data_IF_741976114945
#
_entry.id   IF_741976114945
#
_cell.length_a   1.000
_cell.length_b   1.000
_cell.length_c   1.000
_cell.angle_alpha   90.00
_cell.angle_beta   90.00
_cell.angle_gamma   90.00
#
_symmetry.space_group_name_H-M   'P 1'
#
loop_
_entity.id
_entity.type
_entity.pdbx_description
1 polymer ?
#
# COMPACT_ATOMS: atom_id res chain seq x y z
N UNK A 1 4.48 -8.61 -21.89
CA UNK A 1 5.94 -9.50 -21.56
C UNK A 1 6.87 -8.44 -21.62
N UNK A 2 7.01 -8.54 -20.16
CA UNK A 2 8.43 -7.29 -19.31
C UNK A 2 10.04 -7.75 -20.33
N UNK A 3 10.61 -6.61 -20.98
CA UNK A 3 11.85 -6.72 -20.96
C UNK A 3 13.27 -6.94 -20.01
N UNK A 4 13.31 -7.83 -19.77
CA UNK A 4 14.30 -8.28 -18.46
C UNK A 4 15.82 -7.84 -18.71
N UNK A 5 16.11 -7.20 -20.11
CA UNK A 5 17.16 -6.56 -20.52
C UNK A 5 17.38 -5.23 -20.15
N UNK A 6 16.41 -4.56 -19.99
CA UNK A 6 16.44 -3.26 -19.34
C UNK A 6 16.26 -3.30 -17.97
N UNK A 7 16.57 -4.66 -17.09
CA UNK A 7 16.73 -4.42 -15.71
C UNK A 7 17.66 -4.29 -15.54
N UNK A 8 18.74 -4.78 -16.31
CA UNK A 8 20.42 -5.31 -15.78
C UNK A 8 20.75 -3.57 -16.81
N UNK A 9 19.69 -2.69 -16.88
CA UNK A 9 20.77 -1.40 -17.84
C UNK A 9 20.18 -0.33 -16.88
N UNK A 10 20.82 0.11 -15.74
CA UNK A 10 20.51 1.40 -14.86
C UNK A 10 20.27 2.51 -15.89
N UNK A 11 20.97 3.15 -16.69
CA UNK A 11 20.58 4.00 -17.27
C UNK A 11 19.53 4.12 -18.46
N UNK A 12 19.40 2.94 -18.90
CA UNK A 12 17.98 2.78 -19.98
C UNK A 12 16.60 2.59 -18.84
N UNK A 13 16.64 1.98 -17.11
CA UNK A 13 15.95 2.41 -16.81
C UNK A 13 15.61 3.79 -16.67
N UNK A 14 16.13 4.57 -16.11
CA UNK A 14 16.16 5.84 -15.57
C UNK A 14 15.55 6.76 -16.99
N UNK A 15 16.01 6.50 -18.22
CA UNK A 15 15.09 6.74 -19.26
C UNK A 15 13.29 6.69 -19.80
N UNK A 16 13.55 5.06 -19.29
CA UNK A 16 12.01 4.72 -19.50
C UNK A 16 11.41 4.88 -18.31
N UNK A 17 11.96 5.82 -16.82
CA UNK A 17 10.75 6.24 -15.81
C UNK A 17 10.63 7.49 -15.96
N UNK A 18 10.07 7.69 -16.88
CA UNK A 18 9.64 9.36 -17.08
C UNK A 18 8.54 10.22 -16.66
N UNK A 19 8.32 9.12 -15.41
CA UNK A 19 7.16 9.69 -14.18
C UNK A 19 7.88 9.62 -13.21
N UNK A 20 9.28 9.33 -13.16
CA UNK A 20 9.99 9.16 -11.86
C UNK A 20 9.48 8.75 -10.68
N UNK A 21 8.57 7.11 -11.08
CA UNK A 21 8.33 6.37 -10.37
C UNK A 21 9.40 5.62 -9.08
N UNK A 22 10.48 5.11 -9.78
CA UNK A 22 11.90 4.74 -9.27
C UNK A 22 12.04 5.60 -7.84
N UNK A 23 12.18 7.02 -8.20
CA UNK A 23 12.91 8.03 -7.56
C UNK A 23 11.47 8.37 -6.44
N UNK A 24 10.28 8.17 -6.89
CA UNK A 24 9.13 8.01 -5.98
C UNK A 24 9.42 7.24 -4.76
N UNK A 25 9.71 5.69 -5.31
CA UNK A 25 9.83 4.91 -4.19
C UNK A 25 11.04 5.49 -3.26
N UNK A 26 12.29 5.27 -3.95
CA UNK A 26 13.23 5.33 -3.20
C UNK A 26 13.15 6.47 -2.18
N UNK A 27 12.55 7.51 -2.23
CA UNK A 27 12.46 8.75 -1.57
C UNK A 27 11.72 8.42 -0.50
N UNK A 28 11.12 7.36 -0.03
CA UNK A 28 10.28 6.72 1.28
C UNK A 28 11.20 7.26 2.98
N UNK A 29 11.66 7.05 2.78
CA UNK A 29 12.35 6.90 3.86
C UNK A 29 12.43 8.57 3.93
N UNK A 30 12.94 9.61 2.77
CA UNK A 30 12.89 11.00 3.46
C UNK A 30 11.84 11.73 3.32
N UNK A 31 10.67 10.79 3.00
CA UNK A 31 9.32 11.52 2.67
C UNK A 31 8.75 11.22 4.24
N UNK A 32 9.10 10.10 5.18
CA UNK A 32 8.91 9.91 6.37
C UNK A 32 9.26 11.09 7.48
N UNK A 33 10.40 11.14 7.22
CA UNK A 33 11.24 12.15 8.10
C UNK A 33 10.63 13.43 7.70
N UNK A 34 10.08 14.03 6.05
CA UNK A 34 9.25 15.51 6.10
C UNK A 34 8.13 15.24 6.74
N UNK A 35 7.40 13.94 6.38
CA UNK A 35 5.72 13.99 7.19
C UNK A 35 5.92 14.28 8.63
N UNK A 36 7.01 13.58 9.35
CA UNK A 36 7.20 13.26 10.37
C UNK A 36 7.48 15.11 11.70
N UNK A 37 8.77 15.74 11.20
CA UNK A 37 8.29 17.47 11.05
C UNK A 37 7.28 18.06 11.04
N UNK A 38 6.31 18.16 9.79
CA UNK A 38 5.16 18.93 8.89
C UNK A 38 4.38 18.17 10.29
N UNK A 39 4.30 17.28 11.05
CA UNK A 39 2.86 16.65 12.09
C UNK A 39 3.34 17.31 13.57
N UNK A 40 4.59 17.31 13.50
CA UNK A 40 5.08 18.16 14.92
C UNK A 40 4.92 19.47 14.35
N UNK A 41 4.88 20.03 13.58
CA UNK A 41 4.66 21.43 13.47
C UNK A 41 3.10 22.18 13.24
N UNK A 42 2.31 20.80 12.99
CA UNK A 42 1.10 21.22 12.97
C UNK A 42 0.09 20.79 14.30
N UNK A 43 0.91 20.81 15.42
CA UNK A 43 0.86 20.70 16.39
C UNK A 43 -0.51 19.56 17.19
N UNK A 44 -0.17 18.68 16.40
CA UNK A 44 -0.42 16.94 16.67
C UNK A 44 -0.76 16.88 17.94
N UNK A 45 0.03 17.22 19.30
CA UNK A 45 -0.30 16.84 20.51
C UNK A 45 -1.24 18.23 20.92
N UNK A 46 -2.15 19.23 20.27
CA UNK A 46 -3.10 19.77 20.60
C UNK A 46 -5.04 19.30 20.28
N UNK A 47 -4.63 18.06 19.53
CA UNK A 47 -5.60 16.94 18.83
C UNK A 47 -6.28 17.14 19.97
N UNK A 48 -8.35 17.26 20.05
CA UNK A 48 -9.11 17.52 20.95
C UNK A 48 -10.35 16.42 20.46
N UNK A 49 -10.75 15.55 21.49
CA UNK A 49 -10.49 15.12 22.71
C UNK A 49 -8.98 14.27 22.77
N UNK A 50 -8.11 14.37 23.62
CA UNK A 50 -7.22 13.52 24.24
C UNK A 50 -7.17 12.48 24.23
N UNK A 51 -6.88 11.30 24.48
CA UNK A 51 -6.50 9.65 24.71
C UNK A 51 -7.64 9.07 23.60
N UNK A 52 -7.67 7.80 23.76
CA UNK A 52 -7.80 6.58 23.10
C UNK A 52 -9.35 7.18 22.30
N UNK A 53 -9.88 7.12 21.16
CA UNK A 53 -10.97 7.53 20.46
C UNK A 53 -12.30 5.19 20.84
N UNK A 54 -13.46 5.65 20.77
CA UNK A 54 -14.51 4.82 20.71
C UNK A 54 -13.96 4.19 19.22
N UNK A 55 -13.84 4.61 18.25
CA UNK A 55 -13.77 4.15 16.82
C UNK A 55 -13.08 4.88 16.60
N UNK A 56 -11.66 4.33 15.26
CA UNK A 56 -11.30 5.29 14.31
C UNK A 56 -12.05 5.21 12.82
N UNK A 57 -12.49 6.00 12.55
CA UNK A 57 -13.31 5.92 11.19
C UNK A 57 -12.15 6.28 9.73
N UNK A 58 -11.77 5.71 8.95
CA UNK A 58 -10.99 6.22 8.23
C UNK A 58 -11.24 6.35 6.58
N UNK A 59 -11.36 7.63 5.92
CA UNK A 59 -11.53 8.20 4.97
C UNK A 59 -10.51 8.44 3.73
N UNK A 60 -10.60 8.49 2.58
CA UNK A 60 -10.04 8.74 0.93
C UNK A 60 -9.86 8.58 0.44
N UNK A 61 -8.82 8.59 -1.00
CA UNK A 61 -9.09 8.67 -2.20
C UNK A 61 -7.77 7.61 -3.06
N UNK A 62 -8.21 6.77 -3.39
CA UNK A 62 -7.37 5.69 -4.20
C UNK A 62 -6.72 4.74 -3.05
N UNK A 63 -5.78 3.63 -3.27
CA UNK A 63 -5.57 2.30 -2.60
C UNK A 63 -4.63 3.03 -1.69
N UNK A 64 -4.15 4.20 -1.49
CA UNK A 64 -3.52 4.88 -0.19
C UNK A 64 -4.35 4.39 1.12
N UNK A 65 -5.36 5.19 0.75
CA UNK A 65 -6.52 5.49 1.89
C UNK A 65 -6.80 4.25 1.98
N UNK A 66 -6.97 2.89 1.62
CA UNK A 66 -7.46 1.55 1.89
C UNK A 66 -6.15 0.84 2.93
N UNK A 67 -4.85 1.10 2.16
CA UNK A 67 -3.68 0.47 3.22
C UNK A 67 -3.69 1.34 4.12
N UNK A 68 -3.56 2.72 4.55
CA UNK A 68 -3.58 3.44 5.96
C UNK A 68 -4.92 2.69 6.44
N UNK A 69 -5.95 2.64 6.09
CA UNK A 69 -6.93 2.00 7.27
C UNK A 69 -6.25 0.43 8.00
N UNK A 70 -6.07 0.09 7.02
CA UNK A 70 -5.04 -1.56 6.82
C UNK A 70 -4.27 -1.71 7.47
N UNK A 71 -3.31 -0.42 7.68
CA UNK A 71 -2.44 -0.81 8.58
C UNK A 71 -2.65 -0.39 9.65
N UNK A 72 -3.03 0.71 9.92
CA UNK A 72 -3.40 1.21 11.24
C UNK A 72 -4.60 0.31 12.14
N UNK A 73 -5.43 -0.33 11.48
CA UNK A 73 -6.17 -1.73 11.98
C UNK A 73 -4.99 -2.79 12.70
N UNK A 74 -4.32 -3.07 11.75
CA UNK A 74 -3.27 -4.45 11.72
C UNK A 74 -2.68 -3.95 13.38
N UNK A 75 -1.47 -2.80 13.07
CA UNK A 75 -0.71 -2.12 14.38
C UNK A 75 -1.50 -1.65 15.83
N UNK A 76 -2.74 -1.37 15.37
CA UNK A 76 -3.85 -1.07 16.11
C UNK A 76 -4.72 -2.45 16.91
N UNK A 77 -4.61 -3.96 16.52
CA UNK A 77 -5.28 -5.23 17.09
C UNK A 77 -5.19 -5.32 18.24
N UNK A 78 -6.53 -4.61 19.08
CA UNK A 78 -7.01 -4.84 19.80
C UNK A 78 -7.47 -3.40 20.92
N UNK A 79 -6.86 -2.71 20.51
CA UNK A 79 -7.26 -1.53 21.08
C UNK A 79 -8.45 -0.61 21.04
N UNK A 80 -8.98 -0.34 19.81
CA UNK A 80 -10.13 0.06 18.97
C UNK A 80 -10.32 -0.47 17.54
N UNK A 81 -11.32 -0.09 17.31
CA UNK A 81 -11.97 -1.07 15.88
C UNK A 81 -11.61 0.45 15.05
N UNK A 82 -10.31 0.17 13.90
CA UNK A 82 -10.20 1.12 12.53
C UNK A 82 -11.09 0.45 11.60
N UNK A 83 -12.04 1.10 11.26
CA UNK A 83 -13.54 1.34 10.10
C UNK A 83 -12.82 2.23 8.80
N UNK A 84 -12.38 1.14 8.05
CA UNK A 84 -12.50 1.88 6.64
C UNK A 84 -14.02 2.36 5.98
N UNK A 85 -14.32 3.47 5.63
CA UNK A 85 -15.23 4.36 5.02
C UNK A 85 -14.84 3.53 3.50
N UNK A 86 -15.96 2.94 2.93
CA UNK A 86 -16.22 3.00 1.65
C UNK A 86 -16.57 4.09 0.64
N UNK A 87 -16.33 4.05 -0.10
CA UNK A 87 -16.58 5.92 -0.96
C UNK A 87 -17.65 4.91 -1.81
N UNK A 88 -18.82 5.68 -1.76
CA UNK A 88 -20.07 5.57 -3.06
C UNK A 88 -19.93 6.86 -4.17
N UNK A 89 -20.54 6.81 -5.23
CA UNK A 89 -21.10 7.89 -5.99
C UNK A 89 -21.02 7.19 -7.14
N UNK A 90 -21.53 8.24 -8.24
CA UNK A 90 -21.66 7.76 -9.87
C UNK A 90 -20.99 7.38 -10.35
N UNK A 91 -19.56 7.99 -10.13
CA UNK A 91 -18.25 8.02 -10.82
C UNK A 91 -17.12 7.99 -10.23
N UNK A 92 -16.19 7.49 -10.47
CA UNK A 92 -14.90 7.22 -9.83
C UNK A 92 -14.21 9.03 -9.37
N UNK A 93 -14.51 10.05 -10.18
CA UNK A 93 -14.31 11.11 -9.84
C UNK A 93 -14.97 12.31 -8.73
N UNK A 94 -16.00 11.52 -8.96
CA UNK A 94 -17.10 12.20 -7.87
C UNK A 94 -17.38 11.08 -6.49
N UNK A 95 -16.34 10.49 -5.92
CA UNK A 95 -16.32 9.99 -4.55
C UNK A 95 -17.07 10.55 -3.40
N UNK A 96 -18.23 10.34 -2.64
CA UNK A 96 -19.05 10.19 -1.34
C UNK A 96 -18.78 9.31 -0.61
N UNK A 97 -18.68 10.07 0.85
CA UNK A 97 -18.76 9.13 1.84
C UNK A 97 -19.89 9.22 2.85
N UNK A 98 -20.26 8.60 3.68
CA UNK A 98 -21.71 8.36 4.61
C UNK A 98 -20.85 7.70 5.92
N UNK A 99 -21.14 8.65 6.79
CA UNK A 99 -20.45 7.91 8.22
C UNK A 99 -21.69 7.55 8.75
N UNK A 100 -21.56 5.91 9.11
CA UNK A 100 -22.64 5.11 9.74
C UNK A 100 -23.04 5.96 10.87
N UNK A 101 -24.68 5.46 11.20
CA UNK A 101 -25.83 6.40 12.30
C UNK A 101 -25.29 6.29 13.63
N UNK A 102 -24.51 5.64 14.23
CA UNK A 102 -24.02 5.20 15.29
C UNK A 102 -22.54 6.13 15.79
N UNK A 103 -22.24 7.16 14.49
CA UNK A 103 -21.16 7.89 14.76
C UNK A 103 -21.17 9.35 15.86
N UNK A 104 -20.71 9.51 16.52
CA UNK A 104 -20.68 10.53 17.34
C UNK A 104 -19.50 11.19 17.92
N UNK A 105 -19.45 12.10 19.31
CA UNK A 105 -18.70 12.63 19.53
C UNK A 105 -17.19 12.11 20.20
N UNK A 106 -17.46 10.49 20.50
CA UNK A 106 -16.23 9.55 20.89
C UNK A 106 -15.52 9.40 19.90
N UNK A 107 -16.02 8.82 18.69
CA UNK A 107 -15.39 8.80 17.51
C UNK A 107 -14.12 10.01 16.44
N UNK A 108 -13.27 9.34 16.62
CA UNK A 108 -12.05 9.79 15.27
C UNK A 108 -12.79 9.39 14.11
N UNK A 109 -12.63 10.37 13.17
CA UNK A 109 -13.01 10.25 11.33
C UNK A 109 -11.22 11.12 10.97
N UNK A 110 -10.95 10.22 10.40
CA UNK A 110 -9.24 10.30 9.94
C UNK A 110 -9.84 10.38 8.30
N UNK A 111 -8.86 11.77 7.69
CA UNK A 111 -9.13 11.98 6.22
C UNK A 111 -7.52 12.13 5.66
N UNK A 112 -7.62 10.94 4.46
CA UNK A 112 -6.52 10.55 3.62
C UNK A 112 -6.24 11.43 2.08
N UNK A 113 -5.74 12.19 2.08
CA UNK A 113 -6.03 12.83 0.37
C UNK A 113 -4.24 13.73 -0.22
N UNK A 114 -3.50 13.07 -0.98
CA UNK A 114 -2.55 13.88 -1.61
C UNK A 114 -3.29 15.23 -2.74
N UNK A 115 -4.58 15.14 -2.81
CA UNK A 115 -5.21 16.02 -3.72
C UNK A 115 -6.12 17.46 -2.83
N UNK A 116 -6.60 16.88 -1.68
CA UNK A 116 -7.77 17.88 -1.05
C UNK A 116 -9.20 18.53 -2.03
N UNK A 117 -9.40 17.88 -2.76
CA UNK A 117 -10.38 18.35 -3.66
C UNK A 117 -11.47 17.92 -4.05
N UNK A 118 -11.66 16.58 -3.30
CA UNK A 118 -12.85 15.64 -3.37
C UNK A 118 -14.04 16.16 -2.52
N UNK A 119 -14.91 16.84 -3.13
CA UNK A 119 -16.24 17.08 -2.51
C UNK A 119 -16.87 16.41 -1.66
N UNK A 120 -16.44 15.21 -1.34
CA UNK A 120 -17.30 14.28 -0.69
C UNK A 120 -16.72 14.01 0.71
N UNK A 121 -15.13 14.09 0.04
CA UNK A 121 -14.83 14.48 1.61
C UNK A 121 -15.01 16.21 2.60
N UNK A 122 -15.28 16.72 1.56
CA UNK A 122 -15.80 17.80 2.33
C UNK A 122 -17.19 17.75 2.88
N UNK A 123 -18.28 17.19 1.81
CA UNK A 123 -19.34 16.80 2.47
C UNK A 123 -19.28 15.66 4.14
N UNK A 124 -17.58 15.10 4.19
CA UNK A 124 -18.19 14.09 4.96
C UNK A 124 -17.26 14.69 6.88
N UNK A 125 -16.87 16.06 6.39
CA UNK A 125 -16.34 16.84 7.19
C UNK A 125 -17.26 17.84 8.00
N UNK A 126 -18.58 17.80 7.36
CA UNK A 126 -19.34 18.60 7.73
C UNK A 126 -20.73 17.58 8.14
N UNK A 127 -20.62 16.29 8.13
CA UNK A 127 -21.58 15.47 8.82
C UNK A 127 -20.73 15.14 9.71
N UNK A 128 -19.52 15.05 10.13
CA UNK A 128 -18.81 14.84 11.14
C UNK A 128 -18.90 16.00 12.57
N UNK A 129 -18.76 17.24 11.85
CA UNK A 129 -19.09 18.29 12.34
C UNK A 129 -20.78 18.51 13.04
N UNK A 130 -21.56 18.06 12.70
CA UNK A 130 -23.00 17.67 12.98
C UNK A 130 -23.27 16.81 13.73
N UNK A 131 -22.37 15.87 14.17
CA UNK A 131 -22.38 14.67 14.97
C UNK A 131 -21.01 14.87 16.10
N UNK A 132 -20.51 15.96 16.15
CA UNK A 132 -19.20 16.46 16.92
C UNK A 132 -18.36 15.56 16.87
N UNK A 133 -17.94 14.66 15.84
CA UNK A 133 -16.75 13.84 15.41
C UNK A 133 -15.66 14.32 15.59
N UNK A 134 -14.95 14.16 16.29
CA UNK A 134 -13.10 14.77 16.08
C UNK A 134 -12.96 14.61 14.99
N UNK A 135 -12.48 15.62 14.03
CA UNK A 135 -12.17 15.19 12.50
C UNK A 135 -10.21 15.51 12.34
N UNK A 136 -9.78 14.41 11.68
CA UNK A 136 -8.27 15.18 11.54
C UNK A 136 -7.99 14.68 9.65
N UNK A 137 -7.14 15.48 9.44
CA UNK A 137 -6.94 14.87 7.68
C UNK A 137 -5.13 15.35 7.74
N UNK A 138 -4.81 13.90 6.68
CA UNK A 138 -3.36 14.41 6.14
C UNK A 138 -4.11 15.09 4.46
N UNK A 139 -3.36 16.06 4.44
CA UNK A 139 -4.26 16.79 2.90
C UNK A 139 -3.01 18.16 2.69
N UNK A 140 -2.96 18.78 1.56
CA UNK A 140 -2.63 19.74 1.14
C UNK A 140 -2.97 20.82 2.00
N UNK A 141 -2.40 21.76 2.49
CA UNK A 141 -2.05 22.72 3.34
C UNK A 141 -3.37 24.00 2.30
N UNK A 142 -3.28 23.87 1.47
CA UNK A 142 -4.06 25.13 0.25
C UNK A 142 -4.94 24.25 -0.23
N UNK A 143 -5.93 23.55 0.09
CA UNK A 143 -7.09 22.26 -0.58
C UNK A 143 -8.78 22.72 -0.14
N UNK A 144 -9.64 22.37 -0.83
CA UNK A 144 -10.51 22.70 -0.08
C UNK A 144 -11.16 22.31 0.69
N UNK A 145 -10.58 20.69 1.29
CA UNK A 145 -10.72 19.81 2.55
C UNK A 145 -9.79 20.72 3.63
N UNK A 146 -9.10 21.51 3.38
CA UNK A 146 -8.14 22.23 4.83
C UNK A 146 -8.66 23.27 4.93
N UNK A 147 -9.97 23.66 4.17
CA UNK A 147 -10.79 25.15 4.25
C UNK A 147 -11.49 24.48 5.07
N UNK A 148 -12.42 23.39 4.51
CA UNK A 148 -13.77 22.63 5.36
C UNK A 148 -13.19 22.02 6.82
N UNK A 149 -12.30 21.96 7.11
CA UNK A 149 -11.80 21.27 8.54
C UNK A 149 -11.31 22.00 9.47
N UNK A 150 -11.01 23.84 8.82
CA UNK A 150 -10.71 25.18 9.42
C UNK A 150 -12.14 25.34 10.15
N UNK A 151 -13.26 25.11 8.98
CA UNK A 151 -14.52 25.83 9.60
C UNK A 151 -15.28 24.74 10.40
N UNK A 152 -14.47 23.27 10.11
CA UNK A 152 -15.29 22.52 10.99
C UNK A 152 -14.21 22.51 13.02
N UNK A 153 -13.73 23.43 12.87
CA UNK A 153 -12.93 22.96 13.72
C UNK A 153 -11.38 21.84 13.94
N UNK A 154 -11.29 20.84 13.02
CA UNK A 154 -10.58 20.00 12.47
C UNK A 154 -8.96 20.65 12.89
N UNK A 155 -8.32 19.16 12.99
CA UNK A 155 -7.28 19.31 12.37
C UNK A 155 -6.66 19.13 10.96
N UNK A 156 -5.85 19.67 10.76
CA UNK A 156 -5.44 19.82 9.15
C UNK A 156 -3.30 19.52 9.47
N UNK A 157 -3.20 18.19 8.70
CA UNK A 157 -1.75 18.00 9.07
C UNK A 157 -1.47 17.85 7.62
N UNK A 158 -0.33 18.61 7.06
CA UNK A 158 0.34 19.02 5.81
C UNK A 158 0.95 18.00 5.13
N UNK A 159 0.21 17.27 4.09
CA UNK A 159 0.70 16.32 3.08
C UNK A 159 2.03 16.45 2.74
N UNK A 160 2.96 16.04 3.24
CA UNK A 160 4.50 15.92 2.91
C UNK A 160 4.48 15.24 0.73
N UNK A 161 4.13 16.21 0.25
CA UNK A 161 4.21 16.20 -1.04
C UNK A 161 5.43 16.30 -1.88
N UNK A 162 5.67 15.17 -3.45
CA UNK A 162 7.13 15.98 -3.82
C UNK A 162 7.18 16.57 -3.99
N UNK A 163 8.47 17.41 -4.04
CA UNK A 163 9.22 18.42 -4.23
C UNK A 163 8.94 19.28 -5.39
N UNK A 164 8.42 18.36 -6.64
CA UNK A 164 8.29 19.21 -7.57
C UNK A 164 7.15 18.84 -8.02
N UNK A 165 5.70 19.18 -8.26
CA UNK A 165 4.92 18.97 -9.08
C UNK A 165 4.59 17.59 -9.76
N UNK A 166 3.83 16.87 -9.93
CA UNK A 166 3.80 15.44 -10.56
C UNK A 166 2.89 16.27 -12.15
N UNK A 167 3.60 15.72 -13.22
CA UNK A 167 3.20 16.20 -14.22
C UNK A 167 1.33 15.62 -14.55
N UNK A 168 0.68 17.07 -14.81
CA UNK A 168 -1.09 16.42 -14.79
C UNK A 168 -0.67 15.42 -16.41
N UNK A 169 -1.60 13.93 -16.24
CA UNK A 169 -1.93 13.35 -17.35
C UNK A 169 -2.98 14.16 -18.14
N UNK A 170 -2.74 13.71 -19.52
CA UNK A 170 -4.24 14.11 -20.47
C UNK A 170 -6.04 14.04 -19.81
N UNK A 171 -5.82 13.25 -19.09
CA UNK A 171 -6.96 13.05 -18.28
C UNK A 171 -6.94 14.44 -16.86
N UNK A 172 -6.09 15.20 -16.80
CA UNK A 172 -5.97 16.39 -15.57
C UNK A 172 -5.72 15.28 -14.13
N UNK A 173 -5.58 13.76 -14.29
CA UNK A 173 -5.28 13.53 -12.63
C UNK A 173 -3.56 13.65 -13.00
N UNK A 174 -3.04 13.46 -11.71
CA UNK A 174 -1.60 14.16 -11.59
C UNK A 174 -0.76 12.64 -11.61
N UNK A 175 0.30 12.66 -11.89
CA UNK A 175 0.77 11.28 -12.51
C UNK A 175 1.30 10.59 -10.66
N UNK A 176 1.27 9.33 -10.92
CA UNK A 176 1.63 8.43 -9.15
C UNK A 176 2.64 8.88 -8.79
N UNK A 177 2.62 8.93 -6.83
CA UNK A 177 3.56 9.03 -6.68
C UNK A 177 3.72 7.82 -5.63
N UNK A 178 4.55 6.47 -5.81
CA UNK A 178 5.07 5.54 -4.87
C UNK A 178 5.19 6.06 -3.26
N UNK A 179 5.94 7.41 -3.52
CA UNK A 179 5.87 7.83 -1.51
C UNK A 179 4.48 8.27 -1.20
N UNK A 180 3.80 8.55 -1.47
CA UNK A 180 2.64 9.53 -1.27
C UNK A 180 1.77 8.49 -0.15
N UNK A 181 1.73 7.19 0.02
CA UNK A 181 1.46 6.15 1.00
C UNK A 181 2.07 6.93 2.26
N UNK A 182 3.50 7.07 2.51
CA UNK A 182 4.52 7.18 3.16
C UNK A 182 4.14 8.77 3.63
N UNK A 183 3.91 9.62 3.49
CA UNK A 183 3.43 11.34 3.11
C UNK A 183 1.87 11.10 4.13
N UNK A 184 1.35 9.99 3.54
CA UNK A 184 -0.55 9.80 4.62
C UNK A 184 0.11 9.39 6.22
N UNK A 185 0.22 8.16 5.46
CA UNK A 185 0.34 7.20 6.73
C UNK A 185 1.24 7.51 7.74
N UNK A 186 2.87 8.49 7.58
CA UNK A 186 3.28 9.04 9.26
C UNK A 186 2.68 9.49 9.85
N UNK A 187 2.16 10.86 9.35
CA UNK A 187 1.44 11.48 10.20
C UNK A 187 0.34 11.07 11.43
N UNK A 188 -0.32 9.97 10.69
CA UNK A 188 -0.72 9.11 11.47
C UNK A 188 -0.57 7.72 12.36
N UNK A 189 0.95 7.71 11.81
CA UNK A 189 1.22 6.76 12.92
C UNK A 189 1.66 7.63 14.32
N UNK A 190 2.18 9.07 13.97
CA UNK A 190 2.07 9.80 15.04
C UNK A 190 1.03 10.20 15.85
N UNK A 191 -0.15 10.51 15.17
CA UNK A 191 -1.24 10.83 15.81
C UNK A 191 -1.44 9.57 16.45
N UNK A 192 -1.81 7.95 15.68
CA UNK A 192 -2.02 6.89 16.63
C UNK A 192 -1.44 6.80 18.00
N UNK A 193 0.07 6.68 17.94
CA UNK A 193 0.64 6.73 19.27
C UNK A 193 0.10 7.81 20.36
N UNK A 194 -0.08 8.74 20.04
CA UNK A 194 -0.65 10.18 20.80
C UNK A 194 -1.92 9.87 21.76
N UNK A 195 -2.63 9.37 20.44
CA UNK A 195 -4.28 8.82 20.90
C UNK A 195 -4.41 7.40 21.95
N UNK A 196 -2.96 6.42 21.79
CA UNK A 196 -2.90 5.49 22.34
C UNK A 196 -3.52 4.10 21.63
N UNK A 197 -3.50 4.06 20.27
CA UNK A 197 -3.43 3.20 19.24
C UNK A 197 -2.94 2.22 19.56
N UNK A 198 -1.45 2.33 19.62
CA UNK A 198 -0.58 1.80 19.29
C UNK A 198 0.59 2.24 20.00
N UNK A 199 1.95 1.68 20.15
CA UNK A 199 3.45 2.45 20.49
C UNK A 199 3.87 2.84 19.09
N UNK A 200 3.63 4.06 18.49
CA UNK A 200 5.13 4.39 17.76
C UNK A 200 6.16 6.04 18.24
N UNK A 201 6.83 5.74 18.88
CA UNK A 201 7.29 6.91 19.22
C UNK A 201 8.05 7.43 18.26
N UNK A 202 8.70 8.95 18.36
CA UNK A 202 9.87 9.52 17.22
C UNK A 202 10.58 8.44 17.17
N UNK A 203 11.63 8.09 17.70
CA UNK A 203 12.46 6.89 17.45
C UNK A 203 11.80 5.82 16.47
N UNK A 204 10.95 4.72 16.75
CA UNK A 204 10.21 4.09 16.09
C UNK A 204 10.21 4.71 14.28
N UNK A 205 9.04 5.76 14.35
CA UNK A 205 9.29 6.45 13.13
C UNK A 205 10.56 6.31 12.59
N UNK A 206 11.46 7.09 13.49
CA UNK A 206 12.57 7.32 12.50
C UNK A 206 13.26 5.99 12.12
N UNK A 207 13.12 5.07 12.93
CA UNK A 207 13.33 3.71 12.41
C UNK A 207 12.94 2.92 11.24
N UNK A 208 11.40 3.10 10.77
CA UNK A 208 11.00 2.96 9.83
C UNK A 208 11.51 3.74 8.85
N UNK A 209 11.96 5.04 8.84
CA UNK A 209 12.74 5.61 8.30
C UNK A 209 14.35 5.31 7.44
N UNK A 210 14.78 5.14 8.26
CA UNK A 210 15.79 4.14 8.12
C UNK A 210 15.91 3.23 7.35
N UNK A 211 14.93 2.15 8.03
CA UNK A 211 14.49 0.81 7.21
C UNK A 211 14.17 0.90 5.64
N UNK A 212 13.54 1.84 5.09
CA UNK A 212 13.23 2.07 4.16
C UNK A 212 14.10 2.85 3.12
N UNK A 213 15.27 3.91 3.92
CA UNK A 213 16.27 3.66 2.96
C UNK A 213 17.62 2.63 2.88
N UNK A 214 17.13 1.98 3.41
CA UNK A 214 17.87 -0.06 3.79
C UNK A 214 17.04 -0.38 2.38
N UNK A 215 16.08 -0.72 2.19
CA UNK A 215 15.27 -1.31 1.28
C UNK A 215 15.56 -0.65 -0.27
N UNK A 216 15.68 0.98 -0.20
CA UNK A 216 15.77 1.79 -1.80
C UNK A 216 17.47 1.08 -1.68
N UNK A 217 18.35 1.34 -0.91
CA UNK A 217 19.77 0.67 -1.60
C UNK A 217 19.76 -0.49 -1.79
N UNK A 218 19.01 -1.94 -1.42
CA UNK A 218 18.75 -3.00 -2.01
C UNK A 218 18.00 -3.08 -3.20
N UNK A 219 16.88 -2.57 -3.28
CA UNK A 219 16.36 -2.87 -3.86
C UNK A 219 16.08 -1.97 -5.57
N UNK A 220 16.93 -0.51 -5.55
CA UNK A 220 17.61 0.52 -5.94
C UNK A 220 17.97 0.19 -7.80
N UNK A 221 17.71 0.65 -8.17
CA UNK A 221 18.17 0.21 -9.92
C UNK A 221 19.43 0.29 -10.42
N UNK A 222 20.25 0.56 -9.55
CA UNK A 222 21.62 0.35 -9.86
C UNK A 222 22.14 -1.17 -9.32
N UNK A 223 21.43 -1.81 -8.72
CA UNK A 223 21.68 -3.03 -7.93
C UNK A 223 21.33 -4.01 -9.21
N UNK A 224 22.46 -5.02 -9.43
CA UNK A 224 21.69 -6.52 -10.79
C UNK A 224 20.61 -7.28 -10.48
N UNK A 225 19.93 -6.96 -11.36
CA UNK A 225 18.57 -8.06 -11.10
C UNK A 225 18.70 -9.40 -10.35
N UNK A 226 19.57 -10.09 -9.86
CA UNK A 226 20.37 -11.11 -9.16
C UNK A 226 20.13 -11.00 -7.58
N UNK A 227 21.25 -9.73 -7.37
CA UNK A 227 20.44 -9.45 -5.95
C UNK A 227 19.58 -8.47 -5.94
N UNK A 228 18.84 -7.87 -6.47
CA UNK A 228 17.98 -7.20 -6.23
C UNK A 228 16.32 -7.72 -5.95
N UNK A 229 16.00 -8.02 -4.99
CA UNK A 229 14.53 -8.56 -4.32
C UNK A 229 13.45 -8.58 -5.78
N UNK A 230 13.57 -6.65 -5.91
CA UNK A 230 12.37 -5.89 -6.81
C UNK A 230 12.02 -6.62 -8.03
N UNK A 231 13.35 -6.57 -8.17
CA UNK A 231 13.37 -6.86 -9.93
C UNK A 231 13.40 -8.66 -10.13
N UNK A 232 13.95 -9.10 -9.65
CA UNK A 232 13.63 -10.93 -9.23
C UNK A 232 12.14 -10.93 -9.27
N UNK A 233 11.57 -10.32 -8.33
CA UNK A 233 9.86 -10.28 -8.00
C UNK A 233 9.37 -10.05 -9.37
N UNK A 234 9.58 -8.41 -9.93
CA UNK A 234 9.01 -8.07 -11.10
C UNK A 234 8.69 -9.24 -12.11
N UNK A 235 9.94 -9.83 -12.52
CA UNK A 235 9.95 -10.84 -13.52
C UNK A 235 8.98 -11.68 -13.25
N UNK A 236 9.41 -12.65 -12.07
CA UNK A 236 8.48 -13.81 -12.07
C UNK A 236 6.84 -13.29 -11.73
N UNK A 237 6.44 -12.11 -12.02
CA UNK A 237 5.03 -11.08 -12.18
C UNK A 237 4.86 -10.75 -13.38
N UNK A 238 5.75 -10.88 -14.09
CA UNK A 238 5.68 -10.43 -15.39
C UNK A 238 4.29 -11.20 -16.31
N UNK A 239 4.29 -12.24 -15.87
CA UNK A 239 3.59 -13.17 -17.36
C UNK A 239 2.32 -13.82 -15.97
N UNK A 240 2.50 -13.47 -14.83
CA UNK A 240 1.82 -14.42 -13.87
C UNK A 240 0.38 -13.62 -13.43
N UNK A 241 -0.69 -14.50 -12.77
CA UNK A 241 -1.50 -14.31 -12.10
C UNK A 241 -1.13 -14.66 -10.39
N UNK A 242 -0.61 -13.47 -9.84
CA UNK A 242 0.03 -13.51 -8.62
C UNK A 242 -1.15 -14.10 -7.80
N UNK A 243 -1.03 -14.76 -6.49
CA UNK A 243 -1.76 -15.33 -5.50
C UNK A 243 -0.98 -14.87 -4.11
N UNK A 244 -1.24 -13.35 -3.74
CA UNK A 244 -0.42 -12.75 -2.48
C UNK A 244 -0.93 -13.23 -1.17
N UNK A 245 -0.46 -14.72 -0.90
CA UNK A 245 -0.60 -14.77 0.50
C UNK A 245 0.46 -13.78 1.70
N UNK A 246 -0.32 -13.93 3.02
CA UNK A 246 0.33 -13.49 3.57
C UNK A 246 0.44 -14.11 5.44
N UNK A 247 1.33 -14.24 6.00
CA UNK A 247 1.66 -14.69 7.61
C UNK A 247 1.23 -13.21 8.50
N UNK A 248 1.06 -13.51 9.18
CA UNK A 248 0.39 -12.58 10.18
C UNK A 248 -0.50 -11.03 10.01
N UNK A 249 -1.10 -10.47 11.24
CA UNK A 249 -1.79 -9.35 10.61
C UNK A 249 -0.98 -8.18 9.99
N UNK A 250 0.24 -7.83 9.89
CA UNK A 250 0.80 -6.70 9.40
C UNK A 250 1.25 -7.00 8.19
N UNK A 251 1.72 -8.10 7.28
CA UNK A 251 1.78 -8.75 6.07
C UNK A 251 0.19 -8.44 5.43
N UNK A 252 -0.66 -8.52 5.74
CA UNK A 252 -1.81 -8.70 5.32
C UNK A 252 -2.41 -7.46 4.45
N UNK A 253 -2.30 -6.28 5.22
CA UNK A 253 -1.83 -4.85 4.31
C UNK A 253 -1.00 -4.55 3.63
N UNK A 254 0.05 -5.40 3.66
CA UNK A 254 0.94 -5.38 2.45
C UNK A 254 0.45 -5.94 1.12
N UNK A 255 0.10 -6.90 1.33
CA UNK A 255 -0.62 -8.11 0.88
C UNK A 255 -1.44 -7.53 -0.61
N UNK A 256 -3.26 -6.95 0.55
CA UNK A 256 -3.75 -5.89 -0.32
C UNK A 256 -3.69 -5.29 -0.76
N UNK A 257 -2.49 -4.13 -0.24
CA UNK A 257 -2.01 -2.91 -1.13
C UNK A 257 -1.27 -3.42 -2.09
N UNK A 258 -0.57 -4.32 -2.31
CA UNK A 258 -0.04 -4.85 -3.47
C UNK A 258 -0.69 -4.87 -4.68
N UNK A 259 -1.41 -6.00 -4.68
CA UNK A 259 -2.91 -6.53 -5.13
C UNK A 259 -3.29 -5.24 -6.09
N UNK A 260 -3.83 -4.24 -5.22
CA UNK A 260 -4.63 -2.51 -5.78
C UNK A 260 -3.60 -1.90 -6.33
N UNK A 261 -2.28 -2.06 -6.25
CA UNK A 261 -1.02 -1.35 -6.87
C UNK A 261 -0.91 -2.24 -8.14
N UNK A 262 -1.10 -3.33 -8.34
CA UNK A 262 -0.42 -4.11 -9.10
C UNK A 262 -1.77 -3.52 -10.57
N UNK A 263 -2.69 -3.69 -9.87
CA UNK A 263 -4.28 -3.51 -10.54
C UNK A 263 -3.95 -1.67 -11.22
N UNK A 264 -3.75 -0.69 -9.88
CA UNK A 264 -3.54 0.38 -10.80
C UNK A 264 -2.63 1.37 -11.80
N UNK A 265 -1.31 0.64 -11.35
CA UNK A 265 0.22 1.16 -11.84
C UNK A 265 0.18 0.30 -12.88
N UNK A 266 -0.15 -1.24 -13.27
CA UNK A 266 0.23 -1.89 -13.81
C UNK A 266 -0.97 -2.73 -14.63
N UNK A 267 -1.87 -2.48 -14.48
CA UNK A 267 -3.04 -2.96 -15.19
C UNK A 267 -3.02 -4.77 -14.88
N UNK A 268 -2.16 -5.04 -14.13
CA UNK A 268 -2.28 -6.60 -13.76
C UNK A 268 -3.29 -6.95 -12.52
N UNK A 269 -3.97 -8.28 -12.37
CA UNK A 269 -4.81 -8.76 -11.77
C UNK A 269 -3.96 -8.93 -10.59
N UNK A 270 -4.40 -9.57 -9.37
CA UNK A 270 -3.44 -10.43 -8.47
C UNK A 270 -4.76 -10.58 -6.97
N UNK A 271 -4.73 -11.29 -6.75
CA UNK A 271 -5.20 -11.92 -5.37
C UNK A 271 -4.99 -11.85 -4.17
N UNK A 272 -5.30 -11.21 -3.28
CA UNK A 272 -4.56 -11.23 -2.10
C UNK A 272 -5.53 -11.91 -0.75
N UNK A 273 -4.91 -13.01 -0.08
CA UNK A 273 -5.31 -13.53 1.07
C UNK A 273 -4.45 -13.95 2.23
N UNK A 274 -5.26 -13.49 3.24
CA UNK A 274 -4.55 -14.14 4.64
C UNK A 274 -4.30 -15.61 4.90
N UNK A 275 -3.29 -16.31 5.16
CA UNK A 275 -3.31 -17.67 5.80
C UNK A 275 -3.91 -18.06 7.27
N UNK A 276 -4.88 -18.49 7.67
CA UNK A 276 -4.93 -19.73 6.88
C UNK A 276 -5.89 -19.87 6.10
N UNK A 277 -6.70 -18.83 5.43
CA UNK A 277 -7.91 -18.64 4.81
C UNK A 277 -7.62 -18.94 3.30
N UNK A 278 -6.50 -18.33 3.09
CA UNK A 278 -5.70 -18.56 1.63
C UNK A 278 -5.56 -19.81 1.16
N UNK A 279 -5.75 -20.67 1.91
CA UNK A 279 -5.64 -22.45 1.44
C UNK A 279 -6.87 -22.64 1.01
N UNK A 280 -7.88 -22.02 1.55
CA UNK A 280 -9.47 -22.48 1.54
C UNK A 280 -9.92 -21.73 0.07
N UNK A 281 -10.13 -20.15 0.16
CA UNK A 281 -10.04 -19.22 -0.87
C UNK A 281 -9.31 -19.70 -2.26
N UNK A 282 -8.18 -20.16 -1.96
CA UNK A 282 -7.66 -20.14 -3.69
C UNK A 282 -7.47 -21.68 -3.76
N UNK A 283 -7.47 -22.70 -3.24
CA UNK A 283 -7.66 -24.35 -3.47
C UNK A 283 -7.67 -24.33 -4.70
N UNK A 284 -9.14 -24.18 -5.43
CA UNK A 284 -10.18 -24.20 -6.24
C UNK A 284 -9.23 -23.49 -7.60
N UNK A 285 -8.71 -22.57 -7.26
CA UNK A 285 -7.39 -21.99 -8.40
C UNK A 285 -6.72 -23.22 -8.82
N UNK A 286 -5.97 -23.12 -7.31
CA UNK A 286 -5.02 -24.02 -7.84
C UNK A 286 -4.83 -25.92 -8.43
N UNK A 287 -6.12 -26.16 -8.08
CA UNK A 287 -6.80 -26.96 -8.41
C UNK A 287 -7.25 -26.99 -10.11
N UNK A 288 -7.54 -25.88 -10.56
CA UNK A 288 -8.16 -25.49 -11.56
C UNK A 288 -7.13 -25.25 -12.96
N UNK A 289 -7.52 -24.88 -13.89
CA UNK A 289 -6.94 -24.62 -15.88
C UNK A 289 -5.67 -23.76 -15.51
N UNK A 290 -5.73 -22.67 -14.52
CA UNK A 290 -4.44 -21.54 -14.41
C UNK A 290 -3.74 -22.38 -13.99
N UNK A 291 -3.38 -23.36 -13.48
CA UNK A 291 -2.40 -24.37 -12.69
C UNK A 291 -1.16 -24.50 -13.86
N UNK A 292 -0.25 -24.34 -13.81
CA UNK A 292 0.79 -24.40 -15.03
C UNK A 292 1.06 -26.62 -15.36
N UNK A 293 0.60 -26.99 -13.79
CA UNK A 293 0.14 -28.73 -14.34
C UNK A 293 -0.77 -28.71 -14.87
N UNK A 294 -2.02 -27.92 -15.64
CA UNK A 294 -3.26 -28.50 -15.86
C UNK A 294 -3.70 -28.79 -17.28
N UNK A 295 -2.35 -28.99 -18.54
CA UNK A 295 -2.56 -29.46 -19.14
C UNK A 295 -1.36 -30.35 -19.86
N UNK A 296 -1.17 -31.53 -19.66
CA UNK A 296 -0.27 -32.70 -19.98
C UNK A 296 0.58 -32.25 -21.22
N UNK A 297 -0.26 -31.78 -22.29
CA UNK A 297 0.28 -31.39 -23.96
C UNK A 297 0.82 -30.01 -24.21
N UNK A 298 0.76 -29.26 -23.01
CA UNK A 298 1.39 -27.94 -23.40
C UNK A 298 2.99 -28.15 -22.84
N UNK A 299 3.42 -29.13 -23.06
CA UNK A 299 5.28 -29.62 -23.38
C UNK A 299 4.78 -29.90 -25.05
N UNK A 300 4.41 -30.47 -25.91
CA UNK A 300 4.03 -29.99 -27.16
C UNK A 300 3.43 -29.18 -27.84
N UNK A 301 3.08 -28.51 -27.41
CA UNK A 301 2.53 -27.24 -27.92
C UNK A 301 3.20 -26.13 -28.89
N UNK A 302 2.99 -26.27 -30.09
CA UNK A 302 3.79 -24.98 -30.91
C UNK A 302 2.56 -23.66 -30.32
N UNK A 303 3.67 -23.11 -29.40
CA UNK A 303 3.21 -21.06 -29.01
C UNK A 303 2.93 -20.54 -29.79
N UNK A 304 3.64 -20.39 -31.01
CA UNK A 304 3.73 -19.35 -31.74
C UNK A 304 2.90 -18.71 -32.03
N UNK A 305 1.53 -18.89 -32.11
CA UNK A 305 0.27 -18.24 -32.41
C UNK A 305 -1.04 -18.08 -31.13
N UNK A 306 -0.45 -19.01 -29.70
CA UNK A 306 -1.68 -18.42 -29.01
C UNK A 306 -1.17 -17.24 -27.68
N UNK A 307 -2.53 -16.94 -27.51
CA UNK A 307 -1.99 -15.90 -26.29
C UNK A 307 -1.84 -16.11 -25.02
N UNK A 308 -0.46 -16.10 -24.39
CA UNK A 308 0.00 -17.01 -23.02
C UNK A 308 -1.28 -16.68 -22.03
N UNK A 309 -1.63 -17.68 -22.12
CA UNK A 309 -2.61 -17.41 -20.36
C UNK A 309 -1.36 -17.30 -19.35
N UNK A 310 -2.17 -16.27 -18.22
CA UNK A 310 -2.08 -15.86 -17.11
C UNK A 310 -1.20 -17.59 -15.91
N UNK A 311 -0.47 -17.48 -15.82
CA UNK A 311 0.18 -18.89 -15.48
C UNK A 311 0.01 -18.33 -13.49
N UNK A 312 -0.34 -19.37 -12.61
CA UNK A 312 -0.65 -18.77 -11.24
C UNK A 312 0.72 -19.12 -10.68
N UNK A 313 1.06 -18.03 -9.90
CA UNK A 313 2.09 -18.06 -9.27
C UNK A 313 1.60 -17.57 -7.63
N UNK A 314 2.39 -18.16 -6.42
CA UNK A 314 2.13 -18.00 -5.09
C UNK A 314 3.03 -16.94 -4.77
N UNK A 315 2.64 -15.74 -3.84
CA UNK A 315 4.01 -14.38 -3.70
C UNK A 315 3.57 -14.59 -2.17
N UNK A 316 3.80 -15.04 -1.19
CA UNK A 316 4.09 -15.56 0.35
C UNK A 316 4.74 -13.80 1.25
N UNK A 317 3.94 -13.21 1.76
CA UNK A 317 4.54 -12.38 2.24
C UNK A 317 4.80 -12.96 3.83
N UNK A 318 5.77 -12.28 4.18
CA UNK A 318 6.19 -12.78 5.59
C UNK A 318 6.60 -11.61 7.08
N UNK A 319 6.18 -11.79 7.75
CA UNK A 319 6.39 -11.02 8.48
C UNK A 319 7.83 -11.98 9.25
N UNK A 320 8.77 -11.28 10.35
CA UNK A 320 9.47 -11.83 11.26
C UNK A 320 9.24 -12.69 11.90
N UNK A 321 10.30 -13.92 12.38
CA UNK A 321 9.96 -15.07 13.02
C UNK A 321 9.38 -14.82 13.77
N UNK A 322 7.90 -15.06 14.56
CA UNK A 322 6.74 -14.84 15.41
C UNK A 322 6.16 -16.39 15.04
N UNK A 323 5.05 -16.85 15.95
CA UNK A 323 4.08 -17.98 16.48
C UNK A 323 3.37 -17.94 15.65
N UNK A 324 2.61 -17.40 14.79
CA UNK A 324 2.32 -17.82 13.18
C UNK A 324 2.78 -18.07 11.94
N UNK A 325 3.76 -18.30 11.85
CA UNK A 325 4.63 -19.15 11.25
C UNK A 325 3.87 -20.52 10.92
N UNK A 326 2.77 -21.03 11.60
CA UNK A 326 2.69 -22.16 11.33
C UNK A 326 1.86 -22.51 10.31
N UNK A 327 1.37 -21.97 9.90
CA UNK A 327 0.30 -21.72 8.41
C UNK A 327 1.62 -21.89 7.34
N UNK A 328 2.65 -21.38 7.35
CA UNK A 328 3.61 -21.03 6.41
C UNK A 328 4.41 -22.58 5.38
N UNK A 329 4.11 -23.73 6.54
CA UNK A 329 4.70 -25.35 6.01
C UNK A 329 2.98 -25.59 5.10
N UNK A 330 2.03 -25.38 5.37
CA UNK A 330 1.04 -25.74 5.22
C UNK A 330 1.02 -25.34 3.78
N UNK A 331 1.40 -24.00 3.69
CA UNK A 331 1.54 -22.79 2.62
C UNK A 331 2.08 -23.74 1.14
N UNK A 332 3.36 -24.01 1.82
CA UNK A 332 3.99 -24.53 0.93
C UNK A 332 4.17 -25.81 0.32
N UNK A 333 3.16 -26.86 1.22
CA UNK A 333 2.86 -28.08 1.10
C UNK A 333 2.00 -27.92 0.19
N UNK A 334 1.21 -26.90 -0.27
CA UNK A 334 0.01 -26.53 -0.88
C UNK A 334 0.31 -26.18 -2.32
N UNK A 335 1.10 -25.32 -2.57
CA UNK A 335 1.81 -24.68 -3.62
C UNK A 335 2.17 -26.04 -4.50
N UNK A 336 3.56 -26.52 -3.91
CA UNK A 336 4.08 -27.63 -4.17
C UNK A 336 2.95 -29.18 -4.83
N UNK A 337 2.28 -29.49 -4.01
CA UNK A 337 1.67 -30.29 -4.08
C UNK A 337 0.68 -29.98 -5.82
N UNK A 338 0.33 -28.53 -6.17
CA UNK A 338 -0.26 -27.84 -7.44
C UNK A 338 0.50 -27.78 -8.07
N UNK A 339 1.85 -27.95 -8.39
CA UNK A 339 3.23 -27.39 -9.41
C UNK A 339 3.08 -25.50 -9.48
N UNK A 340 2.68 -24.89 -8.32
CA UNK A 340 2.65 -24.18 -8.38
C UNK A 340 3.65 -22.86 -8.13
N UNK A 341 4.58 -21.95 -8.59
CA UNK A 341 5.52 -20.90 -8.32
C UNK A 341 5.48 -20.46 -7.25
N UNK A 342 6.18 -20.70 -6.23
CA UNK A 342 5.91 -20.00 -5.18
C UNK A 342 7.17 -19.12 -4.58
N UNK A 343 7.04 -17.66 -4.70
CA UNK A 343 8.23 -16.65 -4.14
C UNK A 343 7.58 -16.41 -2.98
N UNK A 344 9.16 -16.36 -1.85
CA UNK A 344 8.96 -15.86 -0.27
C UNK A 344 9.55 -14.72 -0.25
N UNK A 345 9.11 -13.28 0.20
CA UNK A 345 9.34 -12.38 0.84
C UNK A 345 9.29 -12.06 2.19
N UNK A 346 10.35 -12.30 3.19
CA UNK A 346 10.63 -12.12 4.44
C UNK A 346 10.96 -11.02 4.85
N UNK A 347 10.26 -10.22 5.90
CA UNK A 347 10.69 -9.08 5.99
C UNK A 347 11.80 -9.45 7.28
N UNK A 348 13.02 -8.49 7.41
CA UNK A 348 13.90 -8.91 8.31
C UNK A 348 13.68 -8.76 9.72
N UNK A 349 14.45 -8.97 10.79
CA UNK A 349 14.74 -8.52 12.28
C UNK A 349 14.25 -7.05 12.16
N UNK A 350 13.25 -6.81 13.06
CA UNK A 350 13.48 -5.38 13.48
C UNK A 350 11.95 -5.54 14.09
N UNK A 351 11.49 -4.16 14.70
CA UNK A 351 9.63 -4.07 15.07
C UNK A 351 8.93 -4.07 14.06
N UNK A 352 7.39 -3.83 14.70
CA UNK A 352 6.57 -3.96 13.86
C UNK A 352 6.31 -3.35 12.79
N UNK A 353 6.53 -2.06 13.19
CA UNK A 353 6.62 -0.85 12.07
C UNK A 353 7.78 -1.02 10.89
N UNK A 354 9.09 -1.17 10.73
CA UNK A 354 9.78 -1.79 10.05
C UNK A 354 9.43 -3.11 9.35
N UNK A 355 8.98 -3.83 10.54
CA UNK A 355 8.46 -5.15 9.50
C UNK A 355 7.68 -4.79 8.35
N UNK A 356 5.94 -4.00 8.97
CA UNK A 356 5.39 -3.56 7.65
C UNK A 356 5.76 -2.94 6.69
N UNK A 357 6.81 -2.06 7.24
CA UNK A 357 7.41 -0.90 6.19
C UNK A 357 8.05 -1.51 4.91
N UNK A 358 8.83 -2.83 5.56
CA UNK A 358 9.82 -3.40 4.57
C UNK A 358 8.90 -4.07 3.75
N UNK A 359 8.16 -4.85 3.74
CA UNK A 359 7.05 -5.71 3.23
C UNK A 359 6.49 -4.24 2.34
N UNK A 360 6.26 -3.52 2.67
CA UNK A 360 5.25 -1.96 1.84
C UNK A 360 6.25 -1.43 0.90
N UNK A 361 7.45 -1.54 1.41
CA UNK A 361 8.30 -0.72 0.45
C UNK A 361 9.07 -1.79 -0.69
N UNK A 362 9.42 -3.02 -0.51
CA UNK A 362 9.48 -3.82 -1.20
C UNK A 362 8.44 -4.33 -2.67
N UNK A 363 7.51 -4.21 -2.03
CA UNK A 363 6.25 -4.67 -3.10
C UNK A 363 6.05 -3.21 -3.78
N UNK A 364 6.44 -2.37 -3.43
CA UNK A 364 6.53 -0.83 -3.74
C UNK A 364 7.08 -0.88 -5.44
N UNK A 365 8.71 -1.15 -4.71
CA UNK A 365 9.97 -1.46 -6.36
C UNK A 365 8.99 -2.19 -6.57
N UNK A 366 8.64 -3.62 -6.62
CA UNK A 366 8.44 -4.76 -7.38
C UNK A 366 7.14 -4.03 -8.67
N UNK A 367 6.28 -3.64 -8.19
CA UNK A 367 5.36 -2.87 -9.06
C UNK A 367 5.73 -1.52 -10.07
N UNK A 368 6.61 -1.17 -9.33
CA UNK A 368 7.67 0.26 -9.92
C UNK A 368 8.17 -0.78 -11.61
N UNK A 369 8.85 -1.68 -11.15
CA UNK A 369 9.87 -2.16 -12.09
C UNK A 369 8.87 -2.72 -13.13
N UNK A 370 7.62 -3.65 -12.89
CA UNK A 370 6.88 -4.51 -13.38
C UNK A 370 6.24 -3.36 -14.52
N UNK A 371 5.97 -1.69 -14.06
CA UNK A 371 5.34 -0.99 -14.62
C UNK A 371 6.61 -0.25 -16.07
N UNK A 372 7.65 0.24 -15.16
CA UNK A 372 8.83 0.52 -15.76
C UNK A 372 9.32 0.04 -17.35
N UNK A 373 9.69 -1.23 -16.74
CA UNK A 373 9.70 -2.68 -17.79
C UNK A 373 8.63 -3.09 -18.96
N UNK A 374 7.75 -2.76 -18.31
CA UNK A 374 6.60 -3.03 -19.95
C UNK A 374 5.90 -2.02 -20.47
N UNK A 375 6.62 -0.43 -20.36
CA UNK A 375 5.91 0.79 -20.71
C UNK A 375 6.41 0.89 -22.32
N UNK A 376 7.46 -0.16 -22.51
CA UNK A 376 8.07 0.17 -24.14
C UNK A 376 6.96 -0.35 -25.27
N UNK A 377 5.74 -0.92 -24.75
CA UNK A 377 5.08 -1.59 -25.97
C UNK A 377 3.41 -0.98 -25.58
N UNK A 378 3.24 0.05 -25.42
CA UNK A 378 2.31 0.73 -25.03
C UNK A 378 2.35 2.11 -26.24
#
# INVERSE_FOLDING_TARGET
>A
MLDESLLDDPDALARADTRGLLLGAAAAGARVRTAARLTQEAGVQDLRPDGRPRTVLVAGSGPEAAAVADVLGALGAGSCPVIPLRSAGPTPYEPQWTLPGWTGPLDLVLLTTASGREAGLVGLVEQAYRRGCTVAAVAPARSPLAEALEQARGMTIPFAGPASPLPTGPSGVPAEDPGALWALLTPLLTLADRIGLFTAPPTAVQAVADRLDEVAARCGPAIATYNNPAKTLATELADALPLLWSTGPNAAPAARRFAAVLATRTGRPALAAELPEALAAHGALLAGTLSPGADPDDFFRDRVEDHQALRLRVVLLREAAGQQAVSAPAARELAYAHDTPLSEIAAGDGGVLETTAELLALTDFASVYLAVASAERS
#
